data_IF_957788553872
#
_entry.id   IF_957788553872
#
_cell.length_a   1.000
_cell.length_b   1.000
_cell.length_c   1.000
_cell.angle_alpha   90.00
_cell.angle_beta   90.00
_cell.angle_gamma   90.00
#
_symmetry.space_group_name_H-M   'P 1'
#
loop_
_entity.id
_entity.type
_entity.pdbx_description
1 polymer ?
#
# COMPACT_ATOMS: atom_id res chain seq x y z
N UNK A 1 -21.82 10.45 32.57
CA UNK A 1 -20.56 10.21 32.28
C UNK A 1 -20.27 10.92 30.42
N UNK A 2 -19.19 11.83 30.59
CA UNK A 2 -19.19 12.74 29.38
C UNK A 2 -18.43 12.02 28.78
N UNK A 3 -18.55 11.23 27.28
CA UNK A 3 -17.24 11.03 26.92
C UNK A 3 -16.49 12.18 26.01
N UNK A 4 -15.74 12.46 26.57
CA UNK A 4 -14.55 13.56 25.93
C UNK A 4 -14.37 13.13 24.86
N UNK A 5 -14.42 13.38 23.51
CA UNK A 5 -14.13 13.06 22.53
C UNK A 5 -12.52 13.48 22.30
N UNK A 6 -11.93 12.38 21.97
CA UNK A 6 -10.31 12.74 21.84
C UNK A 6 -10.21 13.88 20.80
N UNK A 7 -9.30 14.84 20.59
CA UNK A 7 -9.87 15.73 19.54
C UNK A 7 -8.92 14.79 18.44
N UNK A 8 -9.48 14.08 17.28
CA UNK A 8 -8.94 13.75 16.57
C UNK A 8 -7.67 14.09 15.38
N UNK A 9 -6.85 13.71 15.76
CA UNK A 9 -5.17 14.04 15.22
C UNK A 9 -5.61 14.70 13.81
N UNK A 10 -5.07 15.69 13.45
CA UNK A 10 -5.37 16.31 12.19
C UNK A 10 -4.56 15.37 10.72
N UNK A 11 -3.72 14.64 11.40
CA UNK A 11 -3.23 14.03 10.09
C UNK A 11 -4.15 12.47 10.40
N UNK A 12 -4.26 12.20 11.37
CA UNK A 12 -5.39 11.06 11.13
C UNK A 12 -6.54 11.33 10.12
N UNK A 13 -7.34 12.33 10.76
CA UNK A 13 -8.65 12.86 9.95
C UNK A 13 -8.22 12.77 8.71
N UNK A 14 -7.04 13.53 7.83
CA UNK A 14 -6.69 13.74 6.72
C UNK A 14 -6.50 11.94 6.11
N UNK A 15 -5.81 11.38 6.63
CA UNK A 15 -5.30 10.09 6.56
C UNK A 15 -6.76 9.58 6.39
N UNK A 16 -7.58 9.15 7.62
CA UNK A 16 -9.01 8.65 7.12
C UNK A 16 -10.23 9.51 5.52
N UNK A 17 -9.94 11.20 5.61
CA UNK A 17 -10.64 11.24 4.28
C UNK A 17 -10.38 10.20 3.18
N UNK A 18 -8.74 9.94 3.00
CA UNK A 18 -8.26 9.30 1.89
C UNK A 18 -8.74 7.84 1.62
N UNK A 19 -9.29 7.46 2.79
CA UNK A 19 -9.50 6.03 2.45
C UNK A 19 -11.41 5.86 2.11
N UNK A 20 -11.93 7.37 3.18
CA UNK A 20 -13.76 7.15 2.77
C UNK A 20 -14.06 6.49 1.59
N UNK A 21 -13.72 6.68 0.30
CA UNK A 21 -14.18 6.57 -0.68
C UNK A 21 -12.73 5.19 -1.64
N UNK A 22 -12.68 4.15 -1.09
CA UNK A 22 -12.07 3.69 -1.91
C UNK A 22 -12.13 3.04 -3.11
N UNK A 23 -11.18 2.95 -4.43
CA UNK A 23 -11.52 2.04 -5.40
C UNK A 23 -11.82 0.97 -5.48
N UNK A 24 -12.90 1.16 -6.26
CA UNK A 24 -13.14 -0.57 -6.55
C UNK A 24 -12.62 -1.75 -7.28
N UNK A 25 -11.91 -2.90 -7.04
CA UNK A 25 -10.99 -3.51 -7.48
C UNK A 25 -11.55 -3.66 -9.04
N UNK A 26 -12.68 -3.83 -9.12
CA UNK A 26 -12.99 -3.58 -10.90
C UNK A 26 -12.48 -2.57 -11.72
N UNK A 27 -12.79 -1.42 -11.15
CA UNK A 27 -12.63 -0.30 -11.76
C UNK A 27 -10.69 0.10 -11.64
N UNK A 28 -10.09 -0.78 -10.67
CA UNK A 28 -8.78 -0.35 -10.54
C UNK A 28 -8.22 -1.45 -11.74
N UNK A 29 -8.56 -2.57 -11.61
CA UNK A 29 -8.05 -3.74 -12.49
C UNK A 29 -8.52 -3.25 -13.94
N UNK A 30 -9.22 -2.33 -14.25
CA UNK A 30 -9.68 -1.90 -15.35
C UNK A 30 -8.71 -0.94 -16.30
N UNK A 31 -8.42 -0.11 -15.09
CA UNK A 31 -7.21 0.82 -15.31
C UNK A 31 -5.54 0.33 -15.93
N UNK A 32 -5.39 -1.45 -15.68
CA UNK A 32 -3.89 -1.78 -16.05
C UNK A 32 -3.75 -2.53 -17.11
N UNK A 33 -2.52 -2.05 -17.41
CA UNK A 33 -2.07 -3.04 -18.68
C UNK A 33 -2.63 -4.25 -18.83
N UNK A 34 -2.64 -5.14 -19.86
CA UNK A 34 -3.45 -6.59 -20.28
C UNK A 34 -2.61 -7.57 -19.43
N UNK A 35 -1.36 -7.24 -19.53
CA UNK A 35 -0.67 -8.09 -19.02
C UNK A 35 -0.74 -8.27 -17.51
N UNK A 36 -0.68 -7.37 -16.91
CA UNK A 36 -0.77 -6.55 -15.58
C UNK A 36 -2.27 -7.71 -14.57
N UNK A 37 -3.48 -7.28 -15.28
CA UNK A 37 -4.28 -7.13 -15.18
C UNK A 37 -4.99 -8.52 -15.17
N UNK A 38 -4.16 -9.55 -16.41
CA UNK A 38 -3.99 -10.54 -16.25
C UNK A 38 -3.21 -11.71 -15.15
N UNK A 39 -2.45 -11.31 -14.77
CA UNK A 39 -1.57 -11.51 -13.58
C UNK A 39 -2.65 -11.10 -12.20
N UNK A 40 -3.08 -10.58 -11.97
CA UNK A 40 -4.31 -9.96 -10.92
C UNK A 40 -5.13 -11.18 -11.32
N UNK A 41 -6.06 -11.07 -12.00
CA UNK A 41 -7.17 -12.07 -12.29
C UNK A 41 -6.89 -13.14 -11.69
N UNK A 42 -5.68 -13.99 -12.26
CA UNK A 42 -5.05 -15.59 -11.75
C UNK A 42 -4.67 -15.53 -10.57
N UNK A 43 -4.22 -14.45 -9.45
CA UNK A 43 -4.10 -14.50 -8.47
C UNK A 43 -5.20 -14.30 -7.62
N UNK A 44 -6.09 -13.74 -8.04
CA UNK A 44 -7.59 -13.46 -7.24
C UNK A 44 -8.39 -14.45 -7.62
N UNK A 45 -8.39 -15.49 -8.53
CA UNK A 45 -9.41 -16.54 -9.04
C UNK A 45 -8.26 -17.55 -7.91
N UNK A 46 -6.99 -17.71 -7.76
CA UNK A 46 -6.33 -18.46 -6.93
C UNK A 46 -6.76 -18.76 -5.24
N UNK A 47 -6.76 -17.46 -5.13
CA UNK A 47 -7.35 -16.82 -3.66
C UNK A 47 -8.79 -16.97 -3.56
N UNK A 48 -9.99 -17.53 -4.27
CA UNK A 48 -10.86 -17.80 -4.10
C UNK A 48 -11.39 -19.27 -3.28
N UNK A 49 -10.53 -19.99 -3.41
CA UNK A 49 -10.53 -21.39 -2.38
C UNK A 49 -10.40 -20.94 -0.82
N UNK A 50 -10.01 -19.35 -0.28
CA UNK A 50 -9.44 -19.04 0.66
C UNK A 50 -10.37 -18.03 0.91
N UNK A 51 -11.42 -17.42 1.12
CA UNK A 51 -12.47 -16.73 1.20
C UNK A 51 -11.90 -15.24 2.38
N UNK A 52 -11.44 -15.62 3.65
CA UNK A 52 -10.50 -14.79 4.42
C UNK A 52 -9.45 -14.41 3.58
N UNK A 53 -8.26 -14.66 3.02
CA UNK A 53 -7.47 -14.55 2.03
C UNK A 53 -7.94 -13.48 0.63
N UNK A 54 -9.23 -13.95 0.40
CA UNK A 54 -9.35 -13.57 -0.78
C UNK A 54 -9.75 -11.75 -0.37
N UNK A 55 -10.66 -11.90 0.45
CA UNK A 55 -10.98 -10.89 1.50
C UNK A 55 -9.91 -9.74 2.26
N UNK A 56 -8.78 -10.15 2.47
CA UNK A 56 -7.98 -9.80 2.93
C UNK A 56 -6.84 -8.84 2.02
N UNK A 57 -6.47 -9.84 0.61
CA UNK A 57 -5.84 -9.48 -0.42
C UNK A 57 -6.63 -8.27 -1.44
N UNK A 58 -7.82 -8.46 -1.35
CA UNK A 58 -8.54 -7.93 -2.13
C UNK A 58 -8.81 -6.34 -1.22
N UNK A 59 -8.89 -6.09 -0.09
CA UNK A 59 -8.99 -5.08 0.61
C UNK A 59 -7.75 -3.90 0.56
N UNK A 60 -6.83 -5.00 0.60
CA UNK A 60 -5.24 -3.74 1.13
C UNK A 60 -5.01 -3.43 -0.79
N UNK A 61 -5.00 -4.37 -1.58
CA UNK A 61 -4.59 -3.78 -3.26
C UNK A 61 -5.81 -2.91 -3.06
N UNK A 62 -6.56 -2.77 -3.12
CA UNK A 62 -7.72 -1.45 -3.12
C UNK A 62 -7.62 -0.07 -2.15
N UNK A 63 -7.36 -0.74 -1.26
CA UNK A 63 -6.82 0.35 -0.09
C UNK A 63 -5.32 1.34 -1.06
N UNK A 64 -4.30 0.18 -1.14
CA UNK A 64 -3.21 1.32 -1.67
C UNK A 64 -3.29 1.49 -2.71
N UNK A 65 -4.37 0.95 -4.37
CA UNK A 65 -5.08 1.62 -5.25
C UNK A 65 -5.46 2.72 -4.88
N UNK A 66 -5.66 2.70 -4.17
CA UNK A 66 -5.97 3.95 -3.84
C UNK A 66 -5.85 5.39 -3.47
N UNK A 67 -4.95 4.92 -3.15
CA UNK A 67 -3.84 6.00 -2.24
C UNK A 67 -2.71 6.38 -3.48
N UNK A 68 -2.51 5.52 -4.07
CA UNK A 68 -1.32 5.56 -5.31
C UNK A 68 -2.41 5.17 -6.73
N UNK A 69 -2.62 6.01 -7.48
CA UNK A 69 -4.04 6.17 -8.23
C UNK A 69 -3.16 6.21 -9.53
N UNK A 70 -2.10 6.54 -9.81
CA UNK A 70 -1.24 7.17 -10.66
C UNK A 70 -0.72 5.71 -11.76
N UNK A 71 -0.33 4.80 -11.64
CA UNK A 71 -0.05 3.16 -11.80
C UNK A 71 -0.18 2.38 -10.75
N UNK A 72 0.00 1.30 -11.17
CA UNK A 72 0.09 -0.72 -11.09
C UNK A 72 1.28 -1.04 -11.48
N UNK A 73 1.95 -1.99 -11.11
CA UNK A 73 2.77 -2.99 -11.99
C UNK A 73 3.10 -3.73 -11.33
N UNK A 74 2.77 -5.34 -12.13
CA UNK A 74 3.33 -6.81 -11.26
C UNK A 74 4.26 -7.31 -11.82
N UNK A 75 4.77 -7.87 -10.46
CA UNK A 75 6.57 -8.79 -10.13
C UNK A 75 6.33 -9.83 -10.50
N UNK A 76 6.12 -10.69 -11.23
CA UNK A 76 5.56 -11.99 -10.99
C UNK A 76 4.09 -12.32 -11.25
N UNK A 77 3.81 -13.14 -10.66
CA UNK A 77 2.40 -13.64 -10.13
C UNK A 77 1.76 -12.93 -8.38
N UNK A 78 3.08 -12.82 -7.80
CA UNK A 78 2.73 -12.55 -6.08
C UNK A 78 3.00 -11.15 -5.91
N UNK A 79 3.11 -10.06 -6.59
CA UNK A 79 3.86 -9.06 -5.80
C UNK A 79 3.31 -7.80 -6.93
N UNK A 80 2.52 -6.60 -6.11
CA UNK A 80 1.83 -5.84 -7.05
C UNK A 80 2.64 -4.54 -6.57
N UNK A 81 3.27 -3.37 -7.72
CA UNK A 81 3.77 -2.08 -7.23
C UNK A 81 2.69 -1.24 -7.40
N UNK A 82 2.86 0.06 -7.07
CA UNK A 82 1.82 1.43 -6.65
C UNK A 82 2.95 2.33 -6.93
N UNK A 83 2.16 3.46 -7.90
CA UNK A 83 3.47 4.17 -8.16
C UNK A 83 2.46 5.70 -7.87
N UNK A 84 3.35 6.88 -8.14
CA UNK A 84 2.52 8.05 -7.92
C UNK A 84 3.26 8.71 -9.20
N UNK A 85 2.40 9.86 -9.36
CA UNK A 85 3.46 10.89 -10.27
C UNK A 85 4.40 11.43 -9.50
N UNK A 86 5.91 11.92 -10.87
CA UNK A 86 6.81 12.68 -10.21
C UNK A 86 7.36 13.06 -11.03
N UNK A 87 7.39 14.21 -11.49
CA UNK A 87 7.09 15.20 -12.54
C UNK A 87 6.98 14.47 -14.06
N UNK A 88 8.00 13.69 -14.52
CA UNK A 88 7.79 13.27 -16.02
C UNK A 88 7.80 11.24 -15.78
N UNK A 89 8.44 11.38 -14.27
CA UNK A 89 8.60 9.89 -13.82
C UNK A 89 7.54 9.37 -12.85
N UNK A 90 7.36 7.93 -12.59
CA UNK A 90 6.28 7.37 -11.57
C UNK A 90 7.65 7.40 -10.52
N UNK A 91 7.35 7.55 -9.16
CA UNK A 91 8.02 7.26 -7.74
C UNK A 91 6.92 5.87 -7.55
N UNK A 92 8.03 4.82 -7.07
CA UNK A 92 7.32 3.78 -6.33
C UNK A 92 6.83 4.10 -5.27
N UNK A 93 6.18 4.13 -4.32
CA UNK A 93 5.60 4.58 -2.99
C UNK A 93 4.93 3.58 -1.70
N UNK A 94 4.53 2.03 -2.99
CA UNK A 94 4.12 0.77 -1.97
C UNK A 94 4.61 -0.22 -3.00
N UNK A 95 4.51 -1.21 -2.05
CA UNK A 95 3.98 -2.64 -3.12
C UNK A 95 2.65 -3.89 -1.98
N UNK A 96 2.45 -4.67 -2.66
CA UNK A 96 2.08 -5.73 -2.13
C UNK A 96 2.55 -7.29 -2.43
N UNK A 97 2.78 -8.35 -1.28
CA UNK A 97 3.35 -9.45 -1.64
C UNK A 97 2.46 -10.45 -0.97
N UNK A 98 2.01 -11.34 -1.91
CA UNK A 98 0.98 -12.48 -1.33
C UNK A 98 1.85 -13.71 -2.42
N UNK A 99 2.49 -14.38 -1.32
CA UNK A 99 3.08 -15.61 -1.40
C UNK A 99 2.09 -16.68 -1.47
N UNK A 100 1.08 -16.36 -1.02
CA UNK A 100 -0.03 -17.64 -0.23
C UNK A 100 0.46 -18.63 1.15
N UNK A 101 1.22 -17.66 1.99
CA UNK A 101 1.93 -18.67 2.83
C UNK A 101 1.16 -18.24 4.41
N UNK A 102 -0.34 -18.05 4.05
CA UNK A 102 -0.87 -17.65 5.44
C UNK A 102 -0.91 -16.28 5.92
N UNK A 103 -0.03 -15.36 5.04
CA UNK A 103 0.21 -14.08 5.47
C UNK A 103 0.05 -13.05 4.05
N UNK A 104 0.07 -11.70 4.57
CA UNK A 104 0.43 -10.38 3.06
C UNK A 104 1.45 -9.84 4.17
N UNK A 105 2.49 -9.65 2.84
CA UNK A 105 2.88 -8.37 3.35
C UNK A 105 2.98 -6.94 2.68
N UNK A 106 2.54 -6.17 3.22
CA UNK A 106 2.26 -4.77 2.59
C UNK A 106 3.68 -3.45 3.02
N UNK A 107 4.19 -2.86 2.17
CA UNK A 107 5.64 -1.63 1.84
C UNK A 107 4.84 -0.52 1.49
N UNK A 108 5.75 0.19 2.57
CA UNK A 108 5.51 1.77 2.06
C UNK A 108 6.55 2.42 2.44
N UNK A 109 6.68 3.83 2.17
CA UNK A 109 7.72 4.55 2.41
C UNK A 109 7.12 4.84 4.20
N UNK A 110 8.76 4.85 4.95
CA UNK A 110 8.37 4.89 6.40
C UNK A 110 8.19 6.43 6.94
N UNK A 111 6.83 5.94 7.47
CA UNK A 111 5.85 6.77 8.29
C UNK A 111 5.37 6.60 9.72
N UNK A 112 6.89 5.80 10.47
CA UNK A 112 6.32 5.33 11.79
C UNK A 112 6.42 6.17 12.64
N UNK A 113 7.48 7.23 12.87
CA UNK A 113 7.28 8.45 13.40
C UNK A 113 5.87 9.29 13.32
N UNK A 114 5.30 9.81 12.28
CA UNK A 114 4.32 9.74 11.60
C UNK A 114 2.75 9.53 12.65
N UNK A 115 2.67 7.95 12.48
CA UNK A 115 2.07 7.01 12.88
C UNK A 115 1.78 7.30 14.37
N UNK A 116 2.97 7.56 14.81
CA UNK A 116 3.24 7.57 16.60
C UNK A 116 2.60 8.72 17.03
N UNK A 117 3.41 10.13 16.24
CA UNK A 117 2.73 11.76 16.43
C UNK A 117 1.37 11.53 16.23
N UNK A 118 0.48 10.79 15.45
CA UNK A 118 -1.05 10.93 15.09
C UNK A 118 -1.86 10.22 16.02
N UNK A 119 -0.86 9.75 17.36
CA UNK A 119 -1.51 8.22 17.90
C UNK A 119 -2.12 7.50 17.39
N UNK A 120 -1.49 7.14 16.26
CA UNK A 120 -2.67 5.74 15.23
C UNK A 120 -1.87 4.47 16.09
N UNK A 121 -0.11 4.75 16.18
CA UNK A 121 0.46 3.16 17.27
C UNK A 121 1.13 3.47 17.81
N UNK A 122 1.06 2.82 19.20
CA UNK A 122 1.57 2.95 20.40
C UNK A 122 3.10 2.82 20.37
N UNK A 123 3.72 3.46 21.42
CA UNK A 123 5.57 3.16 21.40
C UNK A 123 5.79 1.44 21.53
N UNK A 124 6.73 0.96 20.80
CA UNK A 124 6.68 -0.64 20.30
C UNK A 124 7.51 -1.02 21.98
N UNK A 125 7.12 -1.82 22.05
CA UNK A 125 8.19 -2.75 23.71
C UNK A 125 9.43 -2.60 23.10
N UNK A 126 10.28 -3.08 24.10
CA UNK A 126 11.66 -2.60 24.44
C UNK A 126 12.28 -4.06 23.58
N UNK A 127 11.73 -5.41 23.77
CA UNK A 127 12.15 -6.56 23.27
C UNK A 127 11.85 -6.67 22.07
N UNK A 128 10.75 -6.07 21.52
CA UNK A 128 10.23 -6.64 20.17
C UNK A 128 9.96 -5.22 19.42
N UNK A 129 10.62 -4.16 18.38
CA UNK A 129 10.67 -2.92 18.23
C UNK A 129 9.74 -3.43 16.64
N UNK A 130 9.85 -4.65 16.50
CA UNK A 130 8.33 -4.38 15.24
C UNK A 130 7.04 -3.98 15.76
N UNK A 131 6.78 -5.09 16.78
CA UNK A 131 5.71 -5.14 17.22
C UNK A 131 4.93 -3.67 17.92
N UNK A 132 4.04 -3.27 17.00
CA UNK A 132 3.28 -1.61 17.55
C UNK A 132 1.98 -1.85 18.30
N UNK A 133 1.30 -1.29 19.36
CA UNK A 133 0.45 -1.60 19.66
C UNK A 133 -0.66 -0.52 19.18
N UNK A 134 -1.74 -0.82 18.59
CA UNK A 134 -2.87 -0.47 18.26
C UNK A 134 -3.17 0.62 19.25
N UNK A 135 -3.51 1.84 19.34
CA UNK A 135 -4.01 3.10 20.11
C UNK A 135 -5.63 2.69 20.43
N UNK A 136 -6.03 2.73 19.31
CA UNK A 136 -7.83 2.76 18.91
C UNK A 136 -8.00 1.63 19.60
N UNK A 137 -7.44 0.08 19.65
CA UNK A 137 -7.96 -1.03 20.36
C UNK A 137 -6.56 -1.45 20.98
N UNK A 138 -6.76 -1.32 22.28
CA UNK A 138 -6.37 -2.00 23.38
C UNK A 138 -6.01 -3.76 23.41
N UNK A 139 -4.95 -3.98 23.63
CA UNK A 139 -4.43 -4.79 23.54
C UNK A 139 -4.01 -5.84 21.81
N UNK A 140 -4.66 -5.06 20.81
CA UNK A 140 -3.88 -5.55 19.61
C UNK A 140 -2.84 -5.04 19.32
N UNK A 141 -2.12 -5.30 18.43
CA UNK A 141 -1.18 -5.02 18.17
C UNK A 141 -0.62 -5.13 16.66
N UNK A 142 0.31 -4.51 15.80
CA UNK A 142 0.60 -4.50 14.37
C UNK A 142 2.53 -4.94 14.52
N UNK A 143 2.41 -5.45 13.29
CA UNK A 143 3.70 -6.21 12.83
C UNK A 143 4.21 -5.36 12.02
N UNK A 144 4.96 -4.52 11.84
CA UNK A 144 5.97 -3.73 11.46
C UNK A 144 7.31 -3.43 11.59
N UNK A 145 7.61 -3.18 10.35
CA UNK A 145 9.39 -3.70 10.59
C UNK A 145 9.85 -2.74 9.94
N UNK A 146 10.99 -1.49 10.24
CA UNK A 146 11.19 -0.51 9.21
C UNK A 146 12.26 -1.48 8.75
N UNK A 147 12.83 -0.76 7.68
CA UNK A 147 13.39 -1.60 6.13
C UNK A 147 14.60 -0.26 6.11
N UNK A 148 15.85 -0.47 5.85
CA UNK A 148 16.65 0.71 5.21
C UNK A 148 17.87 -0.21 4.69
N UNK A 149 18.49 0.83 3.90
CA UNK A 149 19.55 -0.24 3.26
C UNK A 149 20.46 -0.77 4.41
N UNK A 150 20.65 -0.69 5.71
CA UNK A 150 21.39 -1.31 6.13
C UNK A 150 21.27 -2.63 7.06
N UNK A 151 20.06 -2.81 6.92
CA UNK A 151 19.22 -3.91 7.28
C UNK A 151 18.77 -4.79 6.68
N UNK A 152 18.66 -4.25 5.12
CA UNK A 152 18.22 -5.20 3.84
C UNK A 152 18.73 -5.13 2.73
N UNK A 153 20.30 -5.75 2.93
CA UNK A 153 21.18 -5.93 1.82
C UNK A 153 20.20 -7.27 0.63
N UNK A 154 20.07 -6.43 -0.15
CA UNK A 154 19.11 -7.11 -1.46
C UNK A 154 17.58 -7.38 -1.07
N UNK A 155 17.29 -6.23 -1.20
CA UNK A 155 15.73 -5.81 -1.07
C UNK A 155 15.33 -6.77 -2.43
N UNK A 156 14.19 -6.97 -2.25
CA UNK A 156 13.45 -7.98 -3.63
C UNK A 156 13.02 -6.85 -4.71
N UNK A 157 13.15 -7.48 -6.06
CA UNK A 157 13.00 -6.42 -7.16
C UNK A 157 12.02 -5.67 -7.00
N UNK A 158 10.64 -5.92 -6.34
CA UNK A 158 9.24 -5.41 -6.08
C UNK A 158 9.64 -4.30 -5.35
N UNK A 159 10.50 -3.92 -4.27
CA UNK A 159 10.35 -2.85 -3.46
C UNK A 159 11.92 -2.55 -3.21
N UNK A 160 12.59 -2.84 -4.12
CA UNK A 160 14.08 -2.05 -3.76
C UNK A 160 14.04 -0.63 -4.22
N UNK A 161 13.40 -0.34 -4.95
CA UNK A 161 13.23 0.84 -5.17
C UNK A 161 12.57 2.13 -3.91
N UNK A 162 12.27 1.32 -3.03
CA UNK A 162 12.01 2.23 -2.18
C UNK A 162 12.65 2.51 -0.57
N UNK A 163 13.79 1.51 -0.75
CA UNK A 163 14.95 2.20 -0.62
C UNK A 163 16.04 2.70 -0.62
N UNK A 164 16.23 2.72 -2.34
CA UNK A 164 17.04 3.54 -3.26
C UNK A 164 17.57 4.82 -2.65
N UNK A 165 18.87 5.83 -2.73
CA UNK A 165 18.86 7.12 -2.68
C UNK A 165 18.65 7.36 -1.10
N UNK A 166 18.83 6.77 0.06
CA UNK A 166 18.66 6.97 1.19
C UNK A 166 17.32 6.71 1.70
N UNK A 167 16.75 6.83 0.85
CA UNK A 167 15.06 6.34 1.60
C UNK A 167 15.08 5.03 2.24
N UNK A 168 13.76 5.33 3.36
CA UNK A 168 14.15 4.35 4.07
C UNK A 168 12.24 3.77 3.73
N UNK A 169 11.54 2.34 3.99
CA UNK A 169 10.56 1.82 3.87
C UNK A 169 9.99 0.91 4.64
N UNK A 170 9.18 1.03 5.44
CA UNK A 170 8.04 -0.31 5.97
C UNK A 170 7.93 -1.02 6.07
N UNK A 171 7.72 -2.55 6.24
CA UNK A 171 6.85 -3.73 5.75
C UNK A 171 6.53 -4.29 7.09
N UNK A 172 4.40 -4.38 6.34
CA UNK A 172 3.62 -4.27 7.40
C UNK A 172 3.19 -5.88 7.09
N UNK A 173 3.16 -6.59 7.83
CA UNK A 173 2.94 -8.44 8.38
C UNK A 173 1.89 -8.37 8.47
N UNK A 174 0.54 -9.06 7.86
CA UNK A 174 -1.04 -9.38 8.40
C UNK A 174 -1.49 -10.70 7.90
N UNK A 175 -1.45 -11.69 8.64
CA UNK A 175 -1.91 -13.38 8.93
C UNK A 175 -2.86 -13.18 8.37
N UNK A 176 -3.63 -13.99 7.36
CA UNK A 176 -4.69 -14.38 7.23
C UNK A 176 -6.38 -14.04 8.28
N UNK A 177 -5.81 -14.60 9.15
CA UNK A 177 -6.50 -14.21 10.77
C UNK A 177 -6.25 -12.87 11.13
N UNK A 178 -6.00 -11.77 10.73
CA UNK A 178 -5.64 -10.58 10.91
C UNK A 178 -6.93 -9.67 11.71
N UNK A 179 -7.06 -9.52 12.49
CA UNK A 179 -8.51 -8.48 12.88
C UNK A 179 -8.77 -7.06 11.59
N UNK A 180 -9.98 -6.71 12.21
CA UNK A 180 -10.47 -5.77 11.50
C UNK A 180 -9.72 -4.27 12.14
N UNK A 181 -9.15 -4.73 13.10
CA UNK A 181 -8.61 -3.39 13.97
C UNK A 181 -6.52 -3.36 13.46
N UNK A 182 -6.74 -4.89 13.12
CA UNK A 182 -4.82 -4.86 12.53
C UNK A 182 -4.91 -4.16 11.14
N UNK A 183 -6.10 -4.73 10.63
CA UNK A 183 -5.98 -4.34 8.85
C UNK A 183 -6.53 -3.18 8.99
N UNK A 184 -7.62 -2.67 9.62
CA UNK A 184 -7.56 -1.02 9.43
C UNK A 184 -6.61 0.19 10.24
N UNK A 185 -5.71 -0.77 11.00
CA UNK A 185 -4.62 0.40 11.62
C UNK A 185 -3.33 0.15 10.15
N UNK A 186 -3.40 -0.99 9.84
CA UNK A 186 -2.34 -1.00 8.73
C UNK A 186 -2.69 -0.10 7.50
N UNK A 187 -4.09 -0.08 7.39
CA UNK A 187 -4.52 0.97 5.91
C UNK A 187 -4.31 2.62 6.22
N UNK A 188 -4.49 2.86 7.68
CA UNK A 188 -4.46 3.84 8.11
C UNK A 188 -2.97 4.28 8.48
N UNK A 189 -2.12 3.71 8.50
CA UNK A 189 -0.89 3.34 8.23
C UNK A 189 -0.17 3.88 6.75
N UNK A 190 -0.48 3.19 6.08
CA UNK A 190 -0.59 3.28 4.10
C UNK A 190 -1.30 4.85 4.14
N UNK A 191 -2.39 5.28 4.69
CA UNK A 191 -2.70 6.70 4.14
C UNK A 191 -1.66 7.88 4.55
N UNK A 192 -1.34 7.75 6.29
CA UNK A 192 -0.35 8.44 6.50
C UNK A 192 0.88 8.51 5.92
N UNK A 193 1.19 7.12 5.54
CA UNK A 193 2.28 7.44 4.69
C UNK A 193 2.01 8.30 2.77
N UNK A 194 1.32 8.52 2.54
CA UNK A 194 0.17 8.41 1.48
C UNK A 194 0.59 10.45 1.53
N UNK A 195 0.58 10.69 2.83
CA UNK A 195 0.35 12.47 3.09
C UNK A 195 1.69 13.05 2.47
N UNK A 196 2.61 12.16 2.89
CA UNK A 196 4.11 12.99 2.32
C UNK A 196 4.26 13.34 0.86
N UNK A 197 3.73 12.32 0.44
CA UNK A 197 3.77 13.16 -1.66
C UNK A 197 2.78 13.70 -2.12
N UNK A 198 1.90 13.49 -1.00
CA UNK A 198 0.75 14.98 -1.64
C UNK A 198 0.61 15.90 -1.67
N UNK A 199 1.79 16.17 -0.68
CA UNK A 199 2.05 17.71 0.22
C UNK A 199 3.23 17.99 -1.32
N UNK A 200 3.98 17.37 -1.83
CA UNK A 200 5.09 17.42 -2.40
C UNK A 200 4.23 17.38 -4.24
N UNK A 201 3.31 16.84 -4.27
CA UNK A 201 2.36 16.54 -5.84
C UNK A 201 2.52 18.21 -6.09
N UNK A 202 3.36 18.54 -7.98
CA UNK A 202 3.25 19.52 -8.34
C UNK A 202 1.47 19.70 -8.61
N UNK A 203 1.27 20.97 -8.49
CA UNK A 203 0.07 21.83 -8.62
C UNK A 203 -0.47 21.32 -9.86
N UNK A 204 -0.05 20.85 -11.07
CA UNK A 204 0.01 20.50 -12.31
C UNK A 204 -0.59 19.41 -12.81
N UNK A 205 -0.18 18.01 -11.74
CA UNK A 205 -0.02 16.83 -12.21
C UNK A 205 -1.21 16.36 -12.01
N UNK A 206 -2.75 16.83 -11.03
CA UNK A 206 -3.82 16.41 -11.33
C UNK A 206 -4.84 16.09 -12.44
N UNK A 207 -4.31 16.60 -14.09
CA UNK A 207 -5.15 16.72 -15.04
C UNK A 207 -4.44 15.52 -15.64
N UNK A 208 -3.48 15.08 -15.44
CA UNK A 208 -2.37 13.77 -16.18
C UNK A 208 -3.54 12.42 -15.65
N UNK A 209 -4.72 12.08 -15.90
CA UNK A 209 -5.66 11.09 -15.56
C UNK A 209 -5.78 10.18 -16.88
N UNK A 210 -4.30 9.77 -17.05
CA UNK A 210 -4.05 8.96 -18.69
C UNK A 210 -5.27 8.60 -19.52
N UNK A 211 -5.67 8.59 -20.36
CA UNK A 211 -5.63 8.01 -21.42
C UNK A 211 -4.95 7.10 -22.01
N UNK A 212 -5.48 5.38 -22.40
CA UNK A 212 -4.66 4.53 -22.57
C UNK A 212 -3.87 4.87 -24.05
N UNK A 213 -2.25 4.81 -23.99
CA UNK A 213 -2.06 4.75 -25.48
C UNK A 213 -2.71 3.89 -26.56
N UNK A 214 -3.22 4.25 -27.13
CA UNK A 214 -3.43 3.18 -28.44
C UNK A 214 -2.28 2.61 -28.88
N UNK A 215 -2.04 1.42 -28.80
CA UNK A 215 -1.18 0.51 -29.38
C UNK A 215 -1.06 0.57 -31.10
N UNK A 216 0.05 0.92 -31.48
CA UNK A 216 0.46 1.34 -32.71
C UNK A 216 0.15 0.45 -33.54
N UNK A 217 -0.52 -0.33 -34.72
CA UNK A 217 -0.49 -1.43 -35.15
C UNK A 217 0.46 -1.80 -35.83
N UNK A 218 0.65 -3.09 -35.98
CA UNK A 218 2.17 -3.77 -36.41
C UNK A 218 1.54 -3.95 -37.98
N UNK A 219 2.19 -3.02 -38.71
CA UNK A 219 2.01 -3.33 -40.17
C UNK A 219 3.28 -4.60 -40.50
N UNK A 220 2.19 -5.34 -40.64
CA UNK A 220 2.69 -6.96 -41.22
C UNK A 220 3.17 -6.32 -42.95
N UNK A 221 4.60 -6.37 -43.59
CA UNK A 221 4.93 -6.84 -44.76
C UNK A 221 4.93 -7.92 -44.94
N UNK A 222 4.40 -8.31 -46.11
CA UNK A 222 4.07 -9.71 -46.70
C UNK A 222 4.91 -9.53 -47.25
N UNK A 223 6.28 -9.95 -47.85
CA UNK A 223 6.82 -11.10 -49.07
C UNK A 223 6.13 -11.67 -49.99
#
# INVERSE_FOLDING_TARGET
MNKRGTPTNSAQSSAQKLLENPIDLTTWMGGLGARDRVNLERHAAALEAEPAHSTLWRRLATALATLAPHAASTTGQQAVQFFVADGKYRMQVFALEDARDGKIMAYATDALDDAMKAELLGRPPRDNPAILPIIAAPGQMLNVESLTAANTPNPSPFFKHMLGWNRKAMRITLPVGSTDAQIAAAEMLFAVSALKWKKDAPKDAAVAVSTPAAAKPVTAKHA
#
